data_IF_881613035992
#
_entry.id   IF_881613035992
#
_cell.length_a   1.000
_cell.length_b   1.000
_cell.length_c   1.000
_cell.angle_alpha   90.00
_cell.angle_beta   90.00
_cell.angle_gamma   90.00
#
_symmetry.space_group_name_H-M   'P 1'
#
loop_
_entity.id
_entity.type
_entity.pdbx_description
1 polymer ?
#
# COMPACT_ATOMS: atom_id res chain seq x y z
N UNK A 1 5.05 -0.74 -2.95
CA UNK A 1 4.60 -1.87 -2.87
C UNK A 1 4.84 -3.07 -4.28
N UNK A 2 6.25 -3.27 -4.23
CA UNK A 2 6.66 -4.70 -5.29
C UNK A 2 6.59 -6.05 -4.44
N UNK A 3 5.61 -7.11 -5.11
CA UNK A 3 5.61 -8.38 -4.30
C UNK A 3 6.62 -9.44 -5.20
N UNK A 4 7.18 -8.92 -6.05
CA UNK A 4 8.19 -9.68 -6.55
C UNK A 4 8.98 -10.71 -6.03
N UNK A 5 9.73 -10.60 -5.31
CA UNK A 5 10.34 -11.28 -4.29
C UNK A 5 9.69 -12.63 -3.85
N UNK A 6 8.58 -12.23 -3.17
CA UNK A 6 7.63 -13.29 -2.47
C UNK A 6 7.36 -13.92 -3.10
N UNK A 7 6.17 -13.55 -4.34
CA UNK A 7 5.27 -14.41 -5.42
C UNK A 7 6.00 -15.34 -5.85
N UNK A 8 7.62 -15.84 -5.85
CA UNK A 8 7.89 -17.31 -6.02
C UNK A 8 7.74 -18.16 -5.05
N UNK A 9 7.28 -17.65 -3.63
CA UNK A 9 6.47 -18.51 -3.05
C UNK A 9 4.84 -18.99 -2.98
N UNK A 10 4.55 -18.53 -4.01
CA UNK A 10 2.97 -18.61 -4.92
C UNK A 10 2.14 -17.45 -4.18
N UNK A 11 0.93 -17.59 -5.14
CA UNK A 11 0.21 -15.85 -4.35
C UNK A 11 -0.42 -15.70 -3.32
N UNK A 12 -0.44 -15.96 -2.44
CA UNK A 12 -1.17 -15.58 -0.82
C UNK A 12 0.26 -15.43 -0.20
N UNK A 13 1.27 -16.20 -0.34
CA UNK A 13 2.98 -15.95 0.35
C UNK A 13 3.14 -14.26 -0.53
N UNK A 14 3.25 -14.33 -1.46
CA UNK A 14 3.46 -12.96 -2.63
C UNK A 14 2.48 -11.22 -1.74
N UNK A 15 1.10 -12.00 -1.87
CA UNK A 15 0.55 -10.60 -1.45
C UNK A 15 0.52 -10.13 0.04
N UNK A 16 -0.15 -11.43 0.60
CA UNK A 16 -0.11 -11.09 2.34
C UNK A 16 1.59 -10.87 3.18
N UNK A 17 2.25 -11.43 2.42
CA UNK A 17 3.59 -11.38 2.88
C UNK A 17 4.18 -9.79 2.77
N UNK A 18 4.15 -9.36 1.40
CA UNK A 18 4.34 -7.92 1.14
C UNK A 18 3.33 -6.97 1.56
N UNK A 19 2.27 -7.32 1.93
CA UNK A 19 1.27 -6.16 2.46
C UNK A 19 1.83 -6.11 4.09
N UNK A 20 2.03 -7.33 4.61
CA UNK A 20 2.38 -7.45 6.19
C UNK A 20 4.17 -6.46 6.35
N UNK A 21 4.85 -6.38 5.63
CA UNK A 21 5.92 -5.95 5.85
C UNK A 21 6.02 -4.58 5.58
N UNK A 22 5.07 -4.04 4.36
CA UNK A 22 4.63 -2.65 4.42
C UNK A 22 3.79 -2.25 5.67
N UNK A 23 2.61 -2.57 5.97
CA UNK A 23 2.04 -1.95 6.46
C UNK A 23 2.75 -2.19 8.09
N UNK A 24 3.47 -3.02 8.51
CA UNK A 24 4.55 -2.89 9.69
C UNK A 24 5.35 -1.69 9.57
N UNK A 25 6.37 -1.66 8.43
CA UNK A 25 7.20 -0.31 8.01
C UNK A 25 6.10 1.22 8.07
N UNK A 26 4.96 0.92 8.14
CA UNK A 26 3.91 2.16 8.90
C UNK A 26 4.23 2.26 10.23
N UNK A 27 4.48 1.57 10.99
CA UNK A 27 3.97 1.53 12.37
C UNK A 27 2.72 0.62 12.79
N UNK A 28 2.69 0.29 13.70
CA UNK A 28 0.88 0.06 14.61
C UNK A 28 0.43 1.40 15.22
N UNK A 29 -0.46 2.01 13.94
CA UNK A 29 -1.12 3.07 14.51
C UNK A 29 -2.15 3.26 14.46
N UNK A 30 -2.80 4.63 13.98
CA UNK A 30 -4.28 4.55 13.84
C UNK A 30 -4.62 4.73 12.09
N UNK A 31 -3.46 4.57 11.07
CA UNK A 31 -3.65 4.31 9.88
C UNK A 31 -3.24 2.65 9.62
N UNK A 32 -3.01 2.10 10.74
CA UNK A 32 -2.84 0.65 10.44
C UNK A 32 -3.24 -0.50 9.98
N UNK A 33 -4.70 -0.27 10.16
CA UNK A 33 -5.77 -0.37 9.05
C UNK A 33 -5.92 -0.53 8.16
N UNK A 34 -6.08 0.75 7.64
CA UNK A 34 -6.35 1.46 5.91
C UNK A 34 -4.67 1.15 5.33
N UNK A 35 -3.73 0.62 5.94
CA UNK A 35 -2.42 0.53 5.10
C UNK A 35 -2.40 -1.07 4.59
N UNK A 36 -2.96 -2.02 5.47
CA UNK A 36 -3.53 -3.20 5.16
C UNK A 36 -4.01 -3.49 4.34
N UNK A 37 -4.86 -2.87 4.19
CA UNK A 37 -6.23 -2.73 2.98
C UNK A 37 -5.84 -2.14 1.96
N UNK A 38 -4.54 -0.89 2.40
CA UNK A 38 -4.03 -0.93 0.77
C UNK A 38 -2.79 -1.55 -0.03
N UNK A 39 -2.48 -2.39 1.39
CA UNK A 39 -1.34 -3.24 0.67
C UNK A 39 -2.22 -4.48 -0.18
N UNK A 40 -3.16 -4.88 0.69
CA UNK A 40 -3.54 -6.16 -0.23
C UNK A 40 -4.39 -5.94 -1.84
N UNK A 41 -4.91 -4.70 -1.49
CA UNK A 41 -5.43 -4.20 -3.05
C UNK A 41 -4.10 -4.17 -3.95
N UNK A 42 -3.08 -3.42 -3.62
CA UNK A 42 -1.55 -2.72 -4.30
C UNK A 42 -1.23 -3.94 -4.88
N UNK A 43 -0.82 -5.52 -3.84
CA UNK A 43 -0.27 -6.48 -3.98
C UNK A 43 -1.07 -7.10 -5.34
N UNK A 44 -2.55 -7.62 -5.15
CA UNK A 44 -3.58 -8.49 -6.01
C UNK A 44 -3.19 -7.49 -7.02
N UNK A 45 -3.67 -5.91 -7.19
CA UNK A 45 -3.33 -5.04 -8.42
C UNK A 45 -2.00 -5.62 -9.02
N UNK A 46 -0.70 -5.32 -8.46
CA UNK A 46 0.21 -5.99 -9.11
C UNK A 46 0.56 -7.34 -9.22
N UNK A 47 0.34 -8.38 -8.87
CA UNK A 47 0.26 -9.46 -8.95
C UNK A 47 -0.20 -9.78 -10.34
N UNK A 48 -1.64 -9.24 -10.90
CA UNK A 48 -2.71 -9.81 -12.04
C UNK A 48 -1.41 -8.39 -13.14
N UNK A 49 -1.38 -7.90 -12.77
CA UNK A 49 -0.63 -6.64 -14.27
C UNK A 49 0.81 -6.73 -14.38
N UNK A 50 1.31 -7.03 -13.50
CA UNK A 50 3.03 -6.81 -13.35
C UNK A 50 3.59 -5.04 -13.23
N UNK A 51 2.67 -4.26 -12.67
CA UNK A 51 2.84 -2.70 -13.11
C UNK A 51 2.74 -2.24 -11.51
N UNK A 52 4.31 -1.94 -11.30
CA UNK A 52 4.34 -1.38 -9.36
C UNK A 52 3.56 0.10 -9.97
N UNK A 53 3.56 0.45 -11.06
CA UNK A 53 2.72 1.80 -11.07
C UNK A 53 1.52 1.98 -10.63
N UNK A 54 0.69 0.93 -11.12
CA UNK A 54 -0.60 1.28 -10.47
C UNK A 54 -0.75 1.33 -9.09
N UNK A 55 0.15 0.43 -7.80
CA UNK A 55 0.53 0.53 -6.68
C UNK A 55 0.99 1.86 -6.56
N UNK A 56 1.60 2.63 -6.92
CA UNK A 56 1.99 3.74 -7.33
C UNK A 56 0.70 4.64 -7.08
N UNK A 57 0.01 4.66 -8.05
CA UNK A 57 -1.10 5.52 -8.26
C UNK A 57 -2.43 4.89 -7.26
N UNK A 58 -2.60 4.12 -6.61
CA UNK A 58 -3.82 3.40 -5.69
C UNK A 58 -3.05 4.47 -3.99
N UNK A 59 -1.63 4.05 -3.74
CA UNK A 59 -1.17 4.47 -2.51
C UNK A 59 -1.28 5.80 -2.85
N UNK A 60 -1.26 6.75 -3.78
CA UNK A 60 -1.08 8.14 -4.20
C UNK A 60 -2.92 8.99 -3.78
N UNK A 61 -3.53 8.62 -4.60
CA UNK A 61 -4.38 8.38 -4.31
C UNK A 61 -5.57 8.28 -2.87
N UNK A 62 -5.23 7.20 -2.08
CA UNK A 62 -5.59 7.24 -0.74
C UNK A 62 -4.79 8.27 0.19
N UNK A 63 -3.21 8.71 -0.02
CA UNK A 63 -3.08 9.99 0.36
C UNK A 63 -3.12 11.24 0.53
N UNK A 64 -4.01 11.69 -0.71
CA UNK A 64 -4.55 12.78 -0.91
C UNK A 64 -5.62 13.22 -0.37
N UNK A 65 -6.53 12.95 0.77
CA UNK A 65 -7.43 13.56 1.93
C UNK A 65 -6.27 13.78 3.04
N UNK A 66 -5.37 12.85 3.60
CA UNK A 66 -3.94 12.84 4.47
C UNK A 66 -3.31 14.73 3.77
N UNK A 67 -2.51 14.97 2.85
CA UNK A 67 -2.04 15.66 2.15
C UNK A 67 -2.81 16.67 2.12
N UNK A 68 -4.08 16.62 1.63
CA UNK A 68 -5.36 18.05 1.70
C UNK A 68 -5.41 18.57 3.13
N UNK A 69 -5.80 17.92 4.13
CA UNK A 69 -5.99 18.19 5.19
C UNK A 69 -4.48 19.27 6.14
N UNK A 70 -3.18 18.21 5.68
CA UNK A 70 -2.48 18.91 5.94
C UNK A 70 -2.15 20.45 5.20
N UNK A 71 -2.56 20.50 4.07
CA UNK A 71 -2.46 21.71 3.06
C UNK A 71 -3.14 22.61 3.79
N UNK A 72 -4.36 22.39 3.92
CA UNK A 72 -5.45 23.47 4.76
C UNK A 72 -5.13 23.85 6.55
N UNK A 73 -4.84 23.32 7.17
CA UNK A 73 -4.14 23.12 8.21
C UNK A 73 -2.96 24.07 8.51
N UNK A 74 -2.36 24.01 7.08
CA UNK A 74 -1.17 24.58 7.32
C UNK A 74 -1.50 26.29 6.63
N UNK A 75 -2.48 26.43 5.89
CA UNK A 75 -2.63 27.87 5.20
C UNK A 75 -4.16 28.50 5.87
N UNK A 76 -4.51 28.08 7.11
CA UNK A 76 -4.94 28.78 8.12
C UNK A 76 -4.10 29.34 9.40
#
# INVERSE_FOLDING_TARGET
MSCNALLRYGPLVGVVGSTLIFALAHGVNEVFPAVLVVGLIAGEVFRRSGSVWLGVVIHAVVNLPTVFVLVLIRAS
#
